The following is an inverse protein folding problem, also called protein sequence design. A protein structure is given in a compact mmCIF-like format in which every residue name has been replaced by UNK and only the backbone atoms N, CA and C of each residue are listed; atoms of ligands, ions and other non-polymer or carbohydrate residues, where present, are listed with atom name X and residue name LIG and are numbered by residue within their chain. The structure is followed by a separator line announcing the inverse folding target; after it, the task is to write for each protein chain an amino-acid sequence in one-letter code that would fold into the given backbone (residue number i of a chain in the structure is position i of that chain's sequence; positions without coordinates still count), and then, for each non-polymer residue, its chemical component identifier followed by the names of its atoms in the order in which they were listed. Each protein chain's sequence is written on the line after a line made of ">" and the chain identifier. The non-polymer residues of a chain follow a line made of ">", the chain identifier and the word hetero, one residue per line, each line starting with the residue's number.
data_IF_920546523191
#
_entry.id   IF_920546523191
#
_cell.length_a   1.000
_cell.length_b   1.000
_cell.length_c   1.000
_cell.angle_alpha   90.00
_cell.angle_beta   90.00
_cell.angle_gamma   90.00
#
_symmetry.space_group_name_H-M   'P 1'
#
loop_
_entity.id
_entity.type
_entity.pdbx_description
1 polymer ?
#
# COMPACT_ATOMS: atom_id res chain seq x y z
N UNK A 1 -24.27 2.56 -18.95
CA UNK A 1 -24.54 3.05 -17.65
C UNK A 1 -22.95 3.06 -17.04
N UNK A 2 -22.59 4.37 -16.15
CA UNK A 2 -21.34 4.28 -15.30
C UNK A 2 -22.42 4.04 -14.23
N UNK A 3 -22.58 2.55 -13.30
CA UNK A 3 -22.83 2.83 -11.94
C UNK A 3 -21.98 3.41 -11.20
N UNK A 4 -22.38 4.58 -10.83
CA UNK A 4 -21.72 5.67 -10.25
C UNK A 4 -22.13 4.90 -8.61
N UNK A 5 -20.42 4.96 -8.23
CA UNK A 5 -20.75 4.32 -6.65
C UNK A 5 -21.54 5.35 -5.70
N UNK A 6 -22.38 5.08 -4.70
CA UNK A 6 -23.45 5.56 -3.99
C UNK A 6 -22.71 6.65 -3.22
N UNK A 7 -22.61 7.54 -3.06
CA UNK A 7 -22.31 8.68 -2.11
C UNK A 7 -22.52 8.21 -0.86
N UNK A 8 -21.29 7.63 -0.34
CA UNK A 8 -21.04 7.12 1.17
C UNK A 8 -21.73 8.18 2.14
N UNK A 9 -21.42 9.54 2.02
CA UNK A 9 -22.17 10.39 3.16
C UNK A 9 -23.61 10.51 2.60
N UNK A 10 -23.64 10.14 2.22
CA UNK A 10 -25.50 10.25 2.07
C UNK A 10 -26.03 8.86 2.28
N UNK A 11 -25.48 7.89 2.56
CA UNK A 11 -25.97 6.43 3.19
C UNK A 11 -25.71 6.70 4.82
N UNK A 12 -26.85 6.07 6.07
CA UNK A 12 -26.89 5.59 6.82
C UNK A 12 -27.20 4.43 7.19
N UNK A 13 -26.19 3.54 7.53
CA UNK A 13 -26.66 1.90 8.71
C UNK A 13 -27.32 2.58 9.84
N UNK A 14 -28.96 2.14 9.85
CA UNK A 14 -29.52 2.26 10.77
C UNK A 14 -29.90 0.75 11.39
N UNK A 15 -29.37 0.10 10.94
CA UNK A 15 -29.20 -1.94 11.12
C UNK A 15 -28.44 -1.83 12.43
N UNK A 16 -29.12 -2.18 13.60
CA UNK A 16 -28.35 -2.67 14.76
C UNK A 16 -27.31 -3.58 14.95
N UNK A 17 -26.94 -4.77 14.04
CA UNK A 17 -25.95 -5.51 14.07
C UNK A 17 -24.74 -4.80 13.23
N UNK A 18 -25.29 -4.24 11.79
CA UNK A 18 -23.82 -3.48 11.16
C UNK A 18 -23.54 -2.41 12.07
N UNK A 19 -24.61 -1.02 12.36
CA UNK A 19 -24.30 -0.48 13.18
C UNK A 19 -23.47 0.04 14.18
N UNK A 20 -23.38 -1.54 15.25
CA UNK A 20 -22.70 -2.00 16.02
C UNK A 20 -20.89 -2.32 16.07
N UNK A 21 -21.05 -2.88 15.03
CA UNK A 21 -19.53 -3.16 14.17
C UNK A 21 -18.95 -1.70 13.75
N UNK A 22 -19.41 -0.98 12.76
CA UNK A 22 -18.67 0.22 12.76
C UNK A 22 -18.92 1.39 13.63
N UNK A 23 -19.43 1.21 14.83
CA UNK A 23 -18.96 1.83 15.62
C UNK A 23 -17.95 1.14 16.23
N UNK A 24 -17.76 0.19 16.91
CA UNK A 24 -16.65 -0.51 17.34
C UNK A 24 -15.22 -0.69 16.45
N UNK A 25 -15.33 -0.09 15.01
CA UNK A 25 -14.34 -0.37 14.29
C UNK A 25 -13.77 1.27 14.48
N UNK A 26 -15.01 2.38 14.49
CA UNK A 26 -14.40 3.63 14.72
C UNK A 26 -13.85 4.15 16.02
N UNK A 27 -15.02 3.76 17.14
CA UNK A 27 -14.63 4.22 18.52
C UNK A 27 -12.94 3.05 19.12
N UNK A 28 -12.65 1.49 18.67
CA UNK A 28 -11.70 1.08 19.03
C UNK A 28 -10.72 0.27 18.44
N UNK A 29 -11.40 -0.33 16.95
CA UNK A 29 -9.97 -0.75 16.28
C UNK A 29 -9.57 0.55 15.43
N UNK A 30 -9.95 1.33 15.10
CA UNK A 30 -8.52 2.39 14.45
C UNK A 30 -7.88 2.96 15.46
N UNK A 31 -8.55 3.92 16.45
CA UNK A 31 -7.74 4.00 17.55
C UNK A 31 -6.49 2.97 18.20
N UNK A 32 -6.88 1.72 18.81
CA UNK A 32 -5.59 0.69 18.91
C UNK A 32 -4.79 -0.16 17.60
N UNK A 33 -5.10 0.10 16.46
CA UNK A 33 -4.49 -0.16 15.32
C UNK A 33 -3.33 1.11 15.09
N UNK A 34 -4.06 2.15 15.45
CA UNK A 34 -3.26 3.73 15.56
C UNK A 34 -1.85 3.66 16.24
N UNK A 35 -2.42 2.93 17.46
CA UNK A 35 -1.34 2.77 18.50
C UNK A 35 0.01 1.65 18.28
N UNK A 36 -0.86 0.66 18.51
CA UNK A 36 0.32 -0.52 17.66
C UNK A 36 0.89 -0.14 16.13
N UNK A 37 0.37 0.73 15.18
CA UNK A 37 1.22 0.79 14.68
C UNK A 37 2.59 2.36 14.42
N UNK A 38 2.14 2.49 16.28
CA UNK A 38 2.94 3.37 16.17
C UNK A 38 3.81 3.18 17.51
N UNK A 39 3.78 1.69 18.00
CA UNK A 39 4.70 0.98 19.25
C UNK A 39 4.12 1.70 20.21
N UNK A 40 2.94 1.68 20.44
CA UNK A 40 2.47 2.39 22.17
C UNK A 40 1.54 1.67 23.03
N UNK A 41 1.73 -0.06 22.16
CA UNK A 41 1.08 -0.72 23.00
C UNK A 41 2.20 -1.84 23.73
N UNK A 42 2.57 -1.88 24.92
CA UNK A 42 3.68 -2.28 25.49
C UNK A 42 3.53 -3.79 25.41
N UNK A 43 2.18 -4.41 25.88
CA UNK A 43 1.81 -5.62 25.39
C UNK A 43 2.22 -6.89 24.21
N UNK A 44 2.20 -5.97 23.18
CA UNK A 44 2.49 -6.10 22.02
C UNK A 44 3.79 -6.12 21.12
N UNK A 45 4.15 -6.92 20.64
CA UNK A 45 4.84 -7.24 19.32
C UNK A 45 5.14 -5.91 18.82
N UNK A 46 6.07 -5.07 18.29
CA UNK A 46 6.45 -3.75 17.84
C UNK A 46 6.15 -3.76 15.80
N UNK A 47 5.89 -3.40 15.55
CA UNK A 47 5.26 -2.88 14.46
C UNK A 47 6.21 -1.79 13.59
N UNK A 48 6.95 -0.93 14.14
CA UNK A 48 7.52 0.22 12.97
C UNK A 48 6.77 0.81 12.07
N UNK A 49 6.02 0.26 11.60
CA UNK A 49 5.10 0.69 10.59
C UNK A 49 5.14 2.21 10.10
N UNK A 50 4.74 2.90 10.86
CA UNK A 50 5.04 4.52 11.05
C UNK A 50 6.43 4.69 10.97
N UNK A 51 7.49 4.39 12.06
CA UNK A 51 8.74 4.55 12.07
C UNK A 51 9.52 4.19 10.75
N UNK A 52 8.97 3.32 9.67
CA UNK A 52 9.83 2.73 7.99
C UNK A 52 9.63 4.04 7.95
N UNK A 53 8.02 4.29 7.93
CA UNK A 53 8.26 5.92 6.93
C UNK A 53 8.76 7.38 7.29
N UNK A 54 9.21 6.92 8.75
CA UNK A 54 10.12 7.90 9.54
C UNK A 54 11.53 7.95 8.83
N UNK A 55 12.10 7.03 8.94
CA UNK A 55 13.01 6.67 8.28
C UNK A 55 13.32 6.81 6.90
N UNK A 56 11.98 6.20 5.69
CA UNK A 56 12.39 6.13 4.31
C UNK A 56 12.40 8.05 4.42
N UNK A 57 11.59 8.90 4.83
CA UNK A 57 11.34 10.02 4.72
C UNK A 57 12.55 10.76 5.39
N UNK A 58 13.32 10.51 5.85
CA UNK A 58 14.95 11.11 6.31
C UNK A 58 14.80 12.19 7.53
N UNK A 59 13.50 11.53 7.92
CA UNK A 59 13.22 12.33 9.40
C UNK A 59 13.51 11.49 10.72
N UNK A 60 14.43 10.55 10.51
CA UNK A 60 14.34 9.77 11.85
C UNK A 60 15.78 8.71 11.45
N UNK A 61 16.73 8.59 11.80
CA UNK A 61 17.32 7.47 11.76
C UNK A 61 17.45 6.27 12.39
N UNK A 62 17.47 5.12 11.73
CA UNK A 62 17.17 3.58 11.97
C UNK A 62 17.37 2.56 10.90
N UNK A 63 16.98 1.65 11.54
CA UNK A 63 16.90 0.64 10.46
C UNK A 63 15.34 0.36 10.06
N UNK A 64 15.30 -0.32 9.06
CA UNK A 64 13.75 -1.01 8.49
C UNK A 64 13.88 -2.18 9.39
N UNK A 65 12.43 -2.36 10.00
CA UNK A 65 12.02 -3.34 10.87
C UNK A 65 10.19 -3.79 10.29
N UNK A 66 10.61 -5.65 10.54
CA UNK A 66 8.93 -6.18 10.35
C UNK A 66 9.17 -6.65 8.92
N UNK A 67 8.08 -7.03 8.18
CA UNK A 67 7.72 -7.74 7.17
C UNK A 67 7.97 -6.90 5.89
N UNK A 68 8.45 -7.63 4.96
CA UNK A 68 8.79 -6.49 4.02
C UNK A 68 7.24 -6.34 2.86
N UNK A 69 6.00 -6.52 3.41
CA UNK A 69 5.03 -5.74 2.99
C UNK A 69 4.60 -5.06 3.93
N UNK A 70 5.03 -4.40 5.35
CA UNK A 70 4.23 -3.15 6.30
C UNK A 70 3.91 -2.35 5.95
N UNK A 71 4.30 -1.59 4.72
CA UNK A 71 3.66 -0.42 4.52
C UNK A 71 2.30 -0.71 4.10
N UNK A 72 1.72 -1.40 3.96
CA UNK A 72 0.39 -1.75 3.60
C UNK A 72 -0.52 -2.25 4.75
N UNK A 73 0.01 -2.08 6.11
CA UNK A 73 -0.80 -1.59 7.30
C UNK A 73 -0.89 -0.32 7.69
N UNK A 74 -0.29 0.39 7.35
CA UNK A 74 -0.72 1.97 7.36
C UNK A 74 -1.12 2.87 6.32
N UNK A 75 -1.49 1.93 4.56
CA UNK A 75 -2.24 1.99 3.89
C UNK A 75 -3.25 1.49 3.99
N UNK A 76 -4.30 0.19 4.71
CA UNK A 76 -4.78 -0.38 5.29
C UNK A 76 -5.87 0.94 6.38
N UNK A 77 -4.61 1.28 7.40
CA UNK A 77 -5.31 1.95 8.54
C UNK A 77 -6.30 3.48 7.64
N UNK A 78 -4.75 3.84 6.71
CA UNK A 78 -5.74 4.90 6.22
C UNK A 78 -7.23 4.85 5.14
N UNK A 79 -7.16 3.64 4.99
CA UNK A 79 -8.52 3.45 3.74
C UNK A 79 -9.15 3.33 4.86
N UNK A 80 -9.85 2.53 6.29
CA UNK A 80 -10.24 2.52 7.23
C UNK A 80 -11.12 3.58 7.95
N UNK A 81 -9.83 4.56 7.98
CA UNK A 81 -9.96 6.32 8.36
C UNK A 81 -10.81 6.85 7.24
N UNK A 82 -10.57 6.78 6.12
CA UNK A 82 -11.21 7.44 5.18
C UNK A 82 -12.77 6.85 5.55
N UNK A 83 -13.13 5.92 5.39
CA UNK A 83 -14.31 5.61 5.25
C UNK A 83 -14.73 5.43 6.18
N UNK A 84 -14.28 5.48 7.38
CA UNK A 84 -14.83 6.14 9.21
C UNK A 84 -15.14 7.54 8.94
N UNK A 85 -14.97 8.71 7.89
CA UNK A 85 -14.96 10.05 7.80
C UNK A 85 -16.21 10.11 7.27
N UNK A 86 -16.75 8.98 6.25
CA UNK A 86 -17.66 9.43 5.13
C UNK A 86 -18.95 9.03 6.26
N UNK A 87 -18.86 8.48 7.26
CA UNK A 87 -19.82 8.05 8.55
C UNK A 87 -19.85 9.16 8.93
N UNK A 88 -19.27 9.73 9.63
CA UNK A 88 -19.28 10.31 10.78
C UNK A 88 -17.51 11.27 10.26
N UNK A 89 -17.77 12.61 10.64
CA UNK A 89 -16.52 13.19 10.38
C UNK A 89 -16.26 13.43 12.08
N UNK A 90 -14.73 13.36 12.06
CA UNK A 90 -13.61 13.56 12.93
C UNK A 90 -12.35 14.02 12.70
N UNK A 91 -12.49 15.76 12.21
CA UNK A 91 -11.20 16.49 12.81
C UNK A 91 -9.88 16.28 13.34
N UNK A 92 -10.29 15.36 14.90
CA UNK A 92 -9.29 14.69 15.21
C UNK A 92 -8.17 13.50 14.30
N UNK A 93 -9.07 12.86 13.98
CA UNK A 93 -8.47 11.64 13.11
C UNK A 93 -8.11 12.26 12.07
N UNK A 94 -8.88 12.89 10.61
CA UNK A 94 -8.76 13.45 9.52
C UNK A 94 -7.22 14.09 10.12
N UNK A 95 -7.31 15.29 10.88
CA UNK A 95 -5.54 15.89 11.02
C UNK A 95 -4.80 14.53 11.41
N UNK A 96 -4.74 13.78 12.17
CA UNK A 96 -4.37 12.34 12.09
C UNK A 96 -3.42 11.47 10.67
N UNK A 97 -4.78 11.42 9.99
CA UNK A 97 -4.43 10.80 8.69
C UNK A 97 -3.94 12.24 7.60
N UNK A 98 -3.87 13.11 7.39
CA UNK A 98 -3.29 13.71 6.94
C UNK A 98 -1.73 14.24 7.19
N UNK A 99 -1.35 14.48 8.77
CA UNK A 99 -0.33 14.35 8.96
C UNK A 99 1.14 13.04 8.67
N UNK A 100 -0.13 11.57 8.49
CA UNK A 100 0.58 10.39 7.90
C UNK A 100 0.40 10.36 6.43
N UNK A 101 -0.50 11.28 5.65
CA UNK A 101 -0.27 11.36 4.16
C UNK A 101 1.26 11.81 3.57
N UNK A 102 1.57 13.36 4.77
CA UNK A 102 2.60 14.26 4.32
C UNK A 102 3.55 13.40 4.35
N UNK A 103 3.58 12.44 5.81
CA UNK A 103 4.94 11.35 5.82
C UNK A 103 5.06 10.90 4.58
N UNK A 104 3.79 10.23 4.48
CA UNK A 104 3.98 8.79 3.11
C UNK A 104 4.55 9.61 2.02
N UNK A 105 3.88 11.20 1.59
CA UNK A 105 4.67 11.52 0.88
C UNK A 105 5.96 12.16 0.56
N UNK A 106 6.75 12.39 1.61
CA UNK A 106 7.88 12.35 2.12
C UNK A 106 8.77 11.52 2.30
N UNK A 107 8.18 10.75 1.88
CA UNK A 107 9.28 9.24 1.74
C UNK A 107 8.64 8.71 0.37
N UNK A 108 8.27 8.90 -0.41
CA UNK A 108 7.82 9.00 -2.36
C UNK A 108 9.54 9.47 -2.12
N UNK A 109 10.35 8.70 -3.37
CA UNK A 109 10.93 8.97 -4.10
C UNK A 109 10.97 9.76 -5.41
N UNK A 110 11.85 10.45 -5.66
CA UNK A 110 11.83 11.66 -7.29
C UNK A 110 11.64 10.87 -8.55
N UNK A 111 11.41 9.62 -8.55
CA UNK A 111 10.66 8.99 -9.56
C UNK A 111 9.18 8.35 -9.52
N UNK A 112 8.71 8.30 -8.23
CA UNK A 112 7.11 8.67 -8.02
C UNK A 112 7.54 6.75 -7.52
N UNK A 113 8.42 6.03 -7.01
CA UNK A 113 8.82 4.88 -6.47
C UNK A 113 8.48 4.91 -4.69
N UNK A 114 8.03 4.52 -3.85
CA UNK A 114 7.59 4.09 -2.49
C UNK A 114 6.74 2.60 -2.48
N UNK A 115 8.29 2.67 -1.69
CA UNK A 115 8.51 1.18 -0.43
C UNK A 115 9.99 1.47 0.27
N UNK A 116 9.20 1.44 2.12
CA UNK A 116 10.25 1.83 2.65
C UNK A 116 11.70 0.66 2.98
N UNK A 117 10.86 -0.68 2.87
CA UNK A 117 11.99 -1.57 2.69
C UNK A 117 12.96 -1.62 1.71
N UNK A 118 12.78 -1.06 0.52
CA UNK A 118 13.55 -1.17 -0.81
C UNK A 118 14.48 0.72 -0.77
N UNK A 119 13.80 1.20 0.29
CA UNK A 119 14.12 3.13 0.73
C UNK A 119 15.31 3.07 1.48
N UNK A 120 15.35 1.66 2.71
CA UNK A 120 15.77 1.86 3.61
C UNK A 120 17.09 0.82 3.72
N UNK A 121 16.70 -0.64 3.44
CA UNK A 121 17.20 -1.71 3.47
C UNK A 121 18.22 -2.45 2.65
N UNK A 122 16.97 -1.95 1.34
CA UNK A 122 17.65 -2.77 0.13
C UNK A 122 17.77 -1.60 -1.36
N UNK A 123 18.00 -0.68 -1.25
CA UNK A 123 17.47 0.40 -2.41
C UNK A 123 17.77 -0.18 -3.89
N UNK A 124 18.90 -0.90 -4.05
CA UNK A 124 19.12 -1.24 -5.18
C UNK A 124 18.38 -2.42 -5.85
N UNK A 125 17.51 -3.06 -4.76
CA UNK A 125 17.14 -4.48 -5.19
C UNK A 125 15.55 -3.82 -5.62
N UNK A 126 14.87 -3.06 -5.92
CA UNK A 126 13.79 -2.79 -6.16
C UNK A 126 13.12 -3.51 -7.82
N UNK A 127 12.28 -3.98 -7.36
CA UNK A 127 11.49 -5.01 -8.57
C UNK A 127 12.68 -5.99 -9.02
N UNK A 128 12.76 -6.87 -7.98
CA UNK A 128 14.42 -8.11 -8.49
C UNK A 128 13.47 -9.24 -7.80
N UNK A 129 12.52 -9.32 -6.97
CA UNK A 129 11.96 -10.20 -6.44
C UNK A 129 10.00 -9.80 -5.69
N UNK A 130 9.96 -10.02 -7.11
CA UNK A 130 8.17 -9.68 -7.43
C UNK A 130 7.77 -10.78 -6.74
N UNK A 131 7.76 -12.11 -6.68
CA UNK A 131 7.32 -13.58 -6.25
C UNK A 131 7.04 -13.41 -4.77
N UNK A 132 7.86 -12.70 -4.00
CA UNK A 132 7.90 -12.47 -2.60
C UNK A 132 7.95 -11.49 -1.77
N UNK A 133 8.98 -9.95 -2.61
CA UNK A 133 8.64 -9.14 -1.95
C UNK A 133 7.46 -7.96 -1.80
N UNK A 134 6.37 -8.07 -2.39
CA UNK A 134 4.69 -7.58 -2.13
C UNK A 134 5.34 -5.69 -3.03
N UNK A 135 6.28 -5.49 -3.59
CA UNK A 135 5.98 -3.94 -3.71
C UNK A 135 4.78 -3.67 -4.86
N UNK A 136 4.40 -4.33 -5.51
CA UNK A 136 3.21 -4.23 -6.49
C UNK A 136 1.96 -3.96 -5.04
N UNK A 137 2.52 -5.09 -4.16
CA UNK A 137 0.87 -5.22 -2.92
C UNK A 137 0.45 -4.05 -2.03
N UNK A 138 1.90 -3.44 -1.62
CA UNK A 138 2.09 -2.58 -0.82
C UNK A 138 1.57 -1.55 -1.51
N UNK A 139 2.21 -0.88 -3.22
CA UNK A 139 1.62 -0.22 -3.81
C UNK A 139 0.35 -0.17 -4.48
N UNK A 140 -0.39 -1.50 -4.43
CA UNK A 140 -2.06 -1.21 -4.66
C UNK A 140 -3.01 -1.10 -3.19
N UNK A 141 -2.56 -1.74 -2.02
CA UNK A 141 -3.19 -1.10 -0.69
C UNK A 141 -3.04 0.62 -0.63
N UNK A 142 -1.80 0.97 -0.63
CA UNK A 142 -1.78 2.55 -1.00
C UNK A 142 -2.48 3.38 -1.83
N UNK A 143 -2.93 2.93 -3.02
CA UNK A 143 -3.76 2.96 -4.09
C UNK A 143 -5.66 3.45 -4.03
N UNK A 144 -5.55 2.10 -3.27
CA UNK A 144 -6.60 1.85 -2.72
C UNK A 144 -6.93 3.36 -1.17
N UNK A 145 -6.50 3.34 -0.30
CA UNK A 145 -6.15 4.52 -0.17
C UNK A 145 -5.95 5.67 0.20
N UNK A 146 -5.29 6.31 -0.96
CA UNK A 146 -5.45 7.02 -1.78
C UNK A 146 -6.73 7.45 -2.68
N UNK A 147 -7.22 6.37 -3.02
CA UNK A 147 -8.84 6.86 -3.78
C UNK A 147 -9.81 7.20 -2.76
N UNK A 148 -9.99 5.96 -1.80
CA UNK A 148 -10.44 5.99 -0.38
C UNK A 148 -10.91 7.47 0.40
N UNK A 149 -9.70 7.71 0.56
CA UNK A 149 -9.77 9.41 1.01
C UNK A 149 -10.00 10.37 -0.03
N UNK A 150 -9.74 10.52 -1.27
CA UNK A 150 -10.14 11.26 -1.56
C UNK A 150 -11.43 11.36 -2.24
N UNK A 151 -11.95 10.16 -1.84
CA UNK A 151 -14.03 10.22 -2.24
C UNK A 151 -14.14 10.31 -0.84
N UNK A 152 -13.66 10.27 0.30
CA UNK A 152 -13.89 10.35 1.67
C UNK A 152 -14.15 11.89 2.16
N UNK A 153 -12.99 12.76 1.67
CA UNK A 153 -12.88 14.13 1.94
C UNK A 153 -12.81 15.08 0.83
N UNK A 154 -12.60 14.88 -0.48
CA UNK A 154 -12.21 15.76 -1.42
C UNK A 154 -10.76 16.07 -1.59
N UNK A 155 -9.52 15.45 -0.67
CA UNK A 155 -8.16 15.70 -0.77
C UNK A 155 -7.39 14.90 -1.79
N UNK A 156 -7.01 15.93 -2.54
CA UNK A 156 -6.08 15.46 -3.23
C UNK A 156 -4.72 14.25 -3.02
N UNK A 157 -4.14 14.99 -1.94
CA UNK A 157 -2.66 14.94 -1.34
C UNK A 157 -2.22 13.77 -1.78
N UNK A 158 -3.04 12.31 -0.94
CA UNK A 158 -2.87 10.70 -1.01
C UNK A 158 -2.93 10.22 -2.54
N UNK A 159 -4.04 11.07 -2.88
CA UNK A 159 -4.38 10.74 -4.79
C UNK A 159 -3.15 10.81 -5.80
N UNK A 160 -2.50 12.20 -5.23
CA UNK A 160 -1.66 12.59 -6.12
C UNK A 160 -0.36 12.06 -5.96
N UNK A 161 -0.04 11.48 -4.61
CA UNK A 161 1.10 10.78 -4.10
C UNK A 161 0.93 9.20 -5.16
N UNK A 162 -0.45 8.66 -5.08
CA UNK A 162 -0.48 7.34 -5.90
C UNK A 162 -0.62 7.35 -7.06
N UNK A 163 -1.28 8.36 -7.27
CA UNK A 163 -0.75 8.45 -8.94
C UNK A 163 0.45 8.52 -9.62
N UNK A 164 0.94 9.61 -8.83
CA UNK A 164 2.70 9.34 -9.40
C UNK A 164 3.75 7.91 -9.16
N UNK A 165 3.10 7.19 -8.10
CA UNK A 165 3.48 5.77 -8.12
C UNK A 165 3.10 4.90 -8.93
N UNK A 166 1.59 4.81 -9.45
CA UNK A 166 1.26 4.11 -10.78
C UNK A 166 1.77 4.68 -12.03
N UNK A 167 2.14 5.80 -12.22
CA UNK A 167 2.94 6.37 -13.51
C UNK A 167 4.80 5.45 -13.59
N UNK A 168 4.86 5.70 -11.99
CA UNK A 168 6.08 5.10 -12.04
C UNK A 168 6.07 3.39 -12.44
N UNK A 169 5.24 3.19 -11.72
CA UNK A 169 4.78 1.01 -12.37
C UNK A 169 4.34 1.14 -13.65
N UNK A 170 3.91 2.02 -14.47
CA UNK A 170 3.82 2.05 -15.72
C UNK A 170 4.51 2.29 -16.92
N UNK A 171 6.00 3.48 -16.39
CA UNK A 171 6.85 3.23 -16.92
C UNK A 171 7.92 2.15 -16.70
N UNK A 172 7.88 1.00 -15.47
CA UNK A 172 8.76 -0.06 -15.29
C UNK A 172 7.98 -1.38 -15.95
N UNK A 173 6.91 -1.42 -15.93
CA UNK A 173 5.72 -2.70 -16.21
C UNK A 173 5.19 -2.53 -17.53
N UNK A 174 5.17 -3.71 -18.00
CA UNK A 174 4.33 -3.45 -19.75
C UNK A 174 4.60 -4.58 -20.41
N UNK A 175 4.26 -4.10 -21.62
CA UNK A 175 4.73 -5.09 -22.98
C UNK A 175 5.71 -4.69 -24.13
N UNK A 176 6.43 -3.17 -23.87
CA UNK A 176 7.63 -3.06 -24.46
C UNK A 176 8.72 -3.33 -24.16
N UNK A 177 9.85 -3.48 -24.93
CA UNK A 177 11.07 -3.88 -25.20
C UNK A 177 11.91 -3.54 -23.74
N UNK A 178 11.77 -2.76 -23.23
CA UNK A 178 12.59 -1.77 -22.57
C UNK A 178 12.13 -1.75 -21.07
N UNK A 179 10.78 -2.64 -20.75
CA UNK A 179 9.71 -2.60 -19.38
C UNK A 179 10.34 -3.99 -19.29
N UNK A 180 10.30 -4.23 -17.62
CA UNK A 180 9.96 -5.59 -16.91
C UNK A 180 8.62 -6.53 -17.14
N UNK A 181 8.66 -7.52 -18.01
CA UNK A 181 7.85 -8.56 -18.51
C UNK A 181 7.45 -9.03 -17.41
N UNK A 182 7.48 -8.51 -15.69
CA UNK A 182 6.90 -9.33 -14.51
C UNK A 182 5.47 -8.76 -14.25
N UNK A 183 4.82 -9.29 -12.87
CA UNK A 183 3.67 -9.53 -12.38
C UNK A 183 3.42 -9.47 -11.21
N UNK A 184 2.87 -9.42 -10.17
CA UNK A 184 2.91 -9.47 -8.45
C UNK A 184 2.50 -11.29 -8.34
N UNK A 185 3.55 -11.25 -7.41
CA UNK A 185 3.30 -13.29 -6.40
C UNK A 185 1.67 -12.43 -5.84
N UNK A 186 1.93 -12.01 -5.20
CA UNK A 186 0.24 -11.54 -4.47
C UNK A 186 -0.08 -10.54 -5.38
N UNK A 187 -1.69 -11.27 -5.84
CA UNK A 187 -2.70 -10.21 -6.42
C UNK A 187 -3.58 -9.01 -5.76
N UNK A 188 -2.99 -7.52 -5.94
CA UNK A 188 -3.77 -6.68 -5.48
C UNK A 188 -3.73 -5.09 -6.19
N UNK A 189 -2.45 -5.33 -6.60
CA UNK A 189 -2.37 -3.84 -7.78
C UNK A 189 -3.49 -3.85 -9.02
N UNK A 190 -4.07 -4.76 -9.01
CA UNK A 190 -5.02 -4.85 -10.33
C UNK A 190 -6.49 -4.26 -9.60
N UNK A 191 -6.71 -4.54 -8.88
CA UNK A 191 -8.06 -4.06 -8.28
C UNK A 191 -7.84 -2.49 -7.94
N UNK A 192 -6.98 -2.13 -7.30
CA UNK A 192 -6.33 -1.25 -7.02
C UNK A 192 -6.56 0.31 -8.23
N UNK A 193 -5.85 -0.50 -9.38
CA UNK A 193 -5.61 0.52 -10.75
C UNK A 193 -7.01 0.97 -11.83
N UNK A 194 -7.48 -0.38 -11.26
CA UNK A 194 -9.24 -0.15 -11.60
C UNK A 194 -9.83 0.87 -10.54
N UNK A 195 -9.84 1.22 -9.39
CA UNK A 195 -10.51 2.06 -8.37
C UNK A 195 -9.77 3.54 -9.20
N UNK A 196 -8.35 3.08 -9.05
CA UNK A 196 -7.64 4.66 -9.45
C UNK A 196 -8.10 5.36 -11.22
N UNK A 197 -8.24 4.07 -11.88
CA UNK A 197 -8.79 4.98 -13.29
C UNK A 197 -10.09 5.43 -13.16
N UNK A 198 -11.03 4.72 -12.02
CA UNK A 198 -12.35 5.38 -12.07
C UNK A 198 -12.36 6.75 -11.39
N UNK A 199 -11.78 7.19 -10.59
CA UNK A 199 -11.49 8.38 -10.18
C UNK A 199 -10.36 9.33 -10.84
N UNK A 200 -9.63 8.92 -11.97
CA UNK A 200 -8.35 9.88 -12.57
C UNK A 200 -8.88 9.75 -14.23
N UNK A 201 -9.49 8.50 -14.37
CA UNK A 201 -10.08 8.29 -16.08
C UNK A 201 -8.60 8.43 -16.70
N UNK A 202 -7.48 7.92 -16.40
CA UNK A 202 -6.35 8.22 -16.81
C UNK A 202 -5.99 6.43 -17.90
N UNK A 203 -6.03 6.71 -18.94
CA UNK A 203 -6.25 5.21 -19.22
C UNK A 203 -5.30 4.12 -19.54
N UNK A 204 -4.06 4.84 -19.42
CA UNK A 204 -2.83 4.31 -18.52
C UNK A 204 -2.97 3.07 -17.57
N UNK A 205 -3.92 3.73 -16.70
CA UNK A 205 -3.65 2.64 -15.42
C UNK A 205 -4.96 1.19 -15.80
N UNK A 206 -5.79 1.54 -16.58
CA UNK A 206 -6.45 0.24 -16.93
C UNK A 206 -5.67 -0.78 -17.85
N UNK A 207 -5.02 0.11 -18.78
CA UNK A 207 -3.79 -0.76 -19.68
C UNK A 207 -3.29 -1.73 -19.00
N UNK A 208 -2.75 -1.11 -17.71
CA UNK A 208 -1.58 -0.98 -16.40
C UNK A 208 -2.16 -2.98 -15.78
N UNK A 209 -3.66 -2.57 -15.39
CA UNK A 209 -4.32 -3.78 -15.17
C UNK A 209 -4.71 -4.84 -16.00
N UNK A 210 -5.12 -4.67 -17.61
CA UNK A 210 -5.14 -5.47 -18.33
C UNK A 210 -3.83 -6.40 -18.63
N UNK A 211 -2.71 -5.66 -18.93
CA UNK A 211 -1.00 -6.39 -19.13
C UNK A 211 -0.75 -7.54 -17.71
N UNK A 212 -1.11 -6.75 -16.49
CA UNK A 212 -1.03 -7.55 -14.80
C UNK A 212 -1.65 -9.25 -15.15
N UNK A 213 -2.90 -8.69 -15.48
CA UNK A 213 -3.67 -9.86 -15.47
C UNK A 213 -3.35 -11.11 -16.52
N UNK A 214 -3.19 -10.18 -18.11
CA UNK A 214 -2.87 -11.46 -19.05
C UNK A 214 -1.26 -11.46 -19.17
N UNK A 215 -0.36 -11.18 -18.64
CA UNK A 215 0.91 -11.75 -18.18
C UNK A 215 0.64 -12.64 -17.44
N UNK A 216 0.33 -12.57 -16.60
CA UNK A 216 0.44 -13.73 -15.33
C UNK A 216 0.04 -15.30 -15.75
N UNK A 217 0.74 -15.92 -15.30
CA UNK A 217 0.89 -17.73 -15.86
C UNK A 217 1.50 -17.86 -17.17
N UNK A 218 1.93 -16.27 -18.29
CA UNK A 218 2.29 -17.27 -19.59
C UNK A 218 3.97 -17.60 -19.41
N UNK A 219 4.27 -18.01 -20.54
CA UNK A 219 5.09 -18.48 -20.96
C UNK A 219 6.23 -17.89 -21.71
N UNK A 220 7.61 -17.73 -21.46
CA UNK A 220 8.39 -18.03 -19.89
C UNK A 220 7.78 -18.01 -19.00
N UNK A 221 7.68 -18.61 -17.86
CA UNK A 221 7.40 -18.12 -16.30
C UNK A 221 8.60 -16.76 -15.77
N UNK A 222 7.76 -16.07 -15.70
CA UNK A 222 8.41 -14.82 -15.15
C UNK A 222 9.47 -14.94 -13.56
N UNK A 223 8.83 -15.70 -12.76
CA UNK A 223 9.07 -16.09 -11.49
C UNK A 223 9.98 -17.03 -11.49
N UNK A 224 10.36 -17.97 -12.48
CA UNK A 224 11.49 -19.17 -12.69
C UNK A 224 12.75 -18.11 -13.28
N UNK A 225 12.65 -17.76 -13.98
CA UNK A 225 13.67 -16.30 -14.85
C UNK A 225 13.96 -15.01 -13.55
N UNK A 226 13.24 -14.67 -12.36
CA UNK A 226 13.36 -14.04 -11.57
C UNK A 226 14.11 -14.93 -10.20
N UNK A 227 13.77 -16.30 -10.47
CA UNK A 227 14.62 -16.80 -9.24
C UNK A 227 15.59 -17.57 -9.20
N UNK A 228 16.16 -17.88 -11.15
CA UNK A 228 17.44 -17.78 -11.47
C UNK A 228 18.58 -16.37 -11.69
N UNK A 229 17.68 -15.70 -11.70
CA UNK A 229 18.71 -14.38 -11.83
C UNK A 229 18.78 -14.24 -10.70
N UNK A 230 18.34 -14.31 -9.35
CA UNK A 230 18.67 -14.68 -7.71
C UNK A 230 19.60 -15.57 -7.61
N UNK A 231 20.07 -16.34 -7.89
CA UNK A 231 21.20 -17.07 -7.77
C UNK A 231 20.13 -18.52 -7.28
N UNK A 232 18.83 -18.54 -7.17
CA UNK A 232 17.90 -19.43 -6.57
C UNK A 232 17.67 -19.26 -4.94
N UNK A 233 18.22 -18.36 -4.82
CA UNK A 233 17.77 -17.95 -3.07
C UNK A 233 16.04 -17.59 -3.02
N UNK A 234 15.32 -18.03 -2.19
CA UNK A 234 14.33 -17.41 -1.42
C UNK A 234 14.41 -16.38 -0.25
N UNK A 235 13.53 -15.58 -0.27
CA UNK A 235 13.20 -14.40 0.73
C UNK A 235 13.16 -15.22 2.16
N UNK A 236 12.28 -16.01 2.11
CA UNK A 236 11.73 -16.66 3.34
C UNK A 236 12.85 -17.58 3.80
N UNK A 237 13.95 -18.14 3.26
CA UNK A 237 15.27 -18.58 4.02
C UNK A 237 15.61 -17.53 4.57
N UNK A 238 15.78 -16.69 4.11
CA UNK A 238 16.59 -15.40 5.37
C UNK A 238 15.83 -14.76 6.12
N UNK A 239 14.26 -14.45 5.73
CA UNK A 239 13.71 -13.94 7.33
C UNK A 239 13.10 -15.08 8.36
N UNK A 240 13.84 -16.39 8.03
CA UNK A 240 13.98 -17.67 8.89
C UNK A 240 14.91 -17.44 9.80
N UNK A 241 16.28 -17.43 9.08
CA UNK A 241 17.51 -16.95 9.68
C UNK A 241 17.38 -15.84 11.22
N UNK A 242 16.38 -14.62 10.50
CA UNK A 242 16.33 -13.67 11.75
C UNK A 242 16.03 -14.12 12.79
N UNK A 243 15.07 -15.09 12.91
CA UNK A 243 14.16 -15.36 14.22
C UNK A 243 14.79 -16.62 15.53
N UNK A 244 16.11 -16.66 14.80
CA UNK A 244 17.04 -17.93 15.92
C UNK A 244 17.89 -17.45 16.10
N UNK A 245 18.13 -15.80 16.46
CA UNK A 245 19.24 -15.46 16.94
C UNK A 245 19.35 -13.61 17.77
N UNK A 246 18.37 -14.13 19.01
CA UNK A 246 19.25 -14.10 20.42
C UNK A 246 18.34 -14.00 21.85
N UNK A 247 19.30 -15.24 22.01
CA UNK A 247 18.69 -15.72 23.54
C UNK A 247 19.78 -14.74 24.48
#
# INVERSE_FOLDING_TARGET
>A
MSVMEVDLHKLKINDPFLGQYQQLVRDVVIPYQWDALNDRIEEADPSHAIENFRIAAGRQEGEFYGMVFQDSDVAKWLEAVAWSLCQKPDAGLEKTADEVIELVAAAQCEDGYLNTYFTVKAPEERWTNLAECHELYCAGHMIEAGVAFFQATGKRRLLDVVCRLADHIDSVFGPGDNQLHGYPGHPEIELALMRLYDVTQEPRYIALVKYFVEARGTQPHFYDIEYEKRGKNLLLEHLRSGVDGDG
#
